data_IF_670958414965
#
_entry.id   IF_670958414965
#
_cell.length_a   1.000
_cell.length_b   1.000
_cell.length_c   1.000
_cell.angle_alpha   90.00
_cell.angle_beta   90.00
_cell.angle_gamma   90.00
#
_symmetry.space_group_name_H-M   'P 1'
#
loop_
_entity.id
_entity.type
_entity.pdbx_description
1 polymer ?
#
# COMPACT_ATOMS: atom_id res chain seq x y z
N UNK A 1 8.44 8.16 -8.21
CA UNK A 1 7.25 7.60 -7.92
C UNK A 1 6.61 6.76 -8.32
N UNK A 2 5.92 5.76 -8.54
CA UNK A 2 4.97 5.04 -9.22
C UNK A 2 3.74 5.12 -8.38
N UNK A 3 2.65 4.85 -9.25
CA UNK A 3 1.35 4.86 -8.70
C UNK A 3 0.40 3.85 -9.88
N UNK A 4 -0.17 2.64 -8.87
CA UNK A 4 -1.16 2.25 -9.46
C UNK A 4 -2.46 1.87 -8.74
N UNK A 5 -3.53 1.06 -9.11
CA UNK A 5 -4.83 1.85 -8.49
C UNK A 5 -5.52 -0.10 -8.49
N UNK A 6 -6.15 -0.03 -7.38
CA UNK A 6 -6.94 -1.54 -7.34
C UNK A 6 -8.36 -0.84 -6.85
N UNK A 7 -9.62 -1.51 -7.79
CA UNK A 7 -10.90 -0.54 -7.59
C UNK A 7 -10.73 0.66 -7.17
N UNK A 8 -11.60 1.32 -5.79
CA UNK A 8 -11.30 2.62 -5.59
C UNK A 8 -9.76 2.98 -4.36
N UNK A 9 -9.27 2.25 -4.65
CA UNK A 9 -8.03 2.50 -3.75
C UNK A 9 -6.91 2.57 -4.80
N UNK A 10 -5.99 3.46 -4.28
CA UNK A 10 -5.09 4.57 -4.75
C UNK A 10 -3.89 4.03 -4.48
N UNK A 11 -2.43 3.04 -4.61
CA UNK A 11 -1.30 3.45 -3.70
C UNK A 11 -0.20 3.66 -4.78
N UNK A 12 0.64 4.48 -4.29
CA UNK A 12 1.85 5.17 -4.97
C UNK A 12 2.97 5.04 -3.74
N UNK A 13 4.26 5.04 -4.36
CA UNK A 13 5.02 4.34 -3.52
C UNK A 13 6.40 4.98 -4.21
N UNK A 14 6.73 6.12 -3.13
CA UNK A 14 7.99 7.49 -3.28
C UNK A 14 8.57 5.91 -2.53
N UNK A 15 9.81 5.92 -3.49
CA UNK A 15 11.53 4.96 -3.17
C UNK A 15 12.60 5.85 -2.56
N UNK A 16 12.29 7.39 -3.04
CA UNK A 16 13.12 8.24 -2.73
C UNK A 16 13.21 8.02 -0.76
N UNK A 17 11.87 8.23 -0.38
CA UNK A 17 11.71 8.80 1.28
C UNK A 17 11.46 7.17 1.70
N UNK A 18 11.18 6.16 1.59
CA UNK A 18 10.45 4.37 1.40
C UNK A 18 8.58 5.01 1.86
N UNK A 19 8.36 5.81 1.34
CA UNK A 19 7.00 6.23 1.92
C UNK A 19 5.81 5.44 0.82
N UNK A 20 5.01 4.60 1.22
CA UNK A 20 3.42 4.41 0.68
C UNK A 20 2.28 5.70 1.11
N UNK A 21 1.81 5.84 0.02
CA UNK A 21 1.04 6.87 0.40
C UNK A 21 -0.46 5.99 -0.36
N UNK A 22 -1.87 5.74 0.75
CA UNK A 22 -2.95 5.31 0.20
C UNK A 22 -4.09 5.67 0.07
N UNK A 23 -4.66 6.02 -0.93
CA UNK A 23 -5.84 6.86 -0.95
C UNK A 23 -7.23 6.19 -0.88
N UNK A 24 -7.83 6.18 -0.57
CA UNK A 24 -9.14 5.87 -0.85
C UNK A 24 -9.96 6.35 -1.33
N UNK A 25 -11.07 6.17 -2.14
CA UNK A 25 -12.19 6.69 -3.07
C UNK A 25 -13.25 6.27 -2.53
N UNK A 26 -13.67 5.12 -2.30
CA UNK A 26 -14.98 4.66 -1.53
C UNK A 26 -15.71 4.98 -0.33
N UNK A 27 -16.89 5.66 -1.13
CA UNK A 27 -17.59 6.06 0.45
C UNK A 27 -18.12 5.28 1.00
N UNK A 28 -17.62 4.76 1.69
CA UNK A 28 -18.01 3.21 2.45
C UNK A 28 -17.76 3.33 3.79
N UNK A 29 -18.01 1.87 4.32
CA UNK A 29 -17.38 1.91 5.86
C UNK A 29 -15.66 1.05 5.94
N UNK A 30 -15.43 1.37 4.69
CA UNK A 30 -13.98 0.27 4.45
C UNK A 30 -12.89 1.57 4.77
N UNK A 31 -12.09 0.37 4.25
CA UNK A 31 -10.37 1.20 4.45
C UNK A 31 -9.38 0.90 3.42
N UNK A 32 -9.20 2.00 2.24
CA UNK A 32 -8.22 1.96 0.90
C UNK A 32 -6.77 0.88 2.09
N UNK A 33 -5.86 0.29 1.36
CA UNK A 33 -5.01 -0.65 1.66
C UNK A 33 -3.79 -0.79 0.74
N UNK A 34 -2.56 -0.37 1.23
CA UNK A 34 -1.77 -1.04 0.56
C UNK A 34 -1.11 -2.22 1.26
N UNK A 35 -0.56 -3.65 0.39
CA UNK A 35 0.40 -4.54 1.19
C UNK A 35 1.60 -3.98 0.36
N UNK A 36 2.71 -4.66 1.07
CA UNK A 36 3.64 -4.93 0.26
C UNK A 36 4.71 -5.83 1.08
N UNK A 37 4.85 -6.99 0.11
CA UNK A 37 5.78 -7.94 0.69
C UNK A 37 7.10 -7.74 0.14
N UNK A 38 8.06 -7.54 1.10
CA UNK A 38 9.57 -7.43 0.68
C UNK A 38 10.03 -9.32 0.77
N UNK A 39 11.32 -8.91 -0.17
CA UNK A 39 12.47 -10.67 0.08
C UNK A 39 12.59 -10.71 1.32
N UNK A 40 13.23 -9.37 1.61
CA UNK A 40 14.40 -8.97 2.73
C UNK A 40 14.18 -8.05 3.65
N UNK A 41 14.41 -8.27 4.62
CA UNK A 41 14.27 -7.28 5.69
C UNK A 41 12.46 -7.61 6.47
N UNK A 42 11.73 -6.74 7.08
CA UNK A 42 10.45 -7.03 7.73
C UNK A 42 9.77 -7.19 6.20
N UNK A 43 9.44 -8.41 6.45
CA UNK A 43 8.56 -9.34 4.56
C UNK A 43 7.53 -8.71 4.65
N UNK A 44 6.56 -8.52 5.72
CA UNK A 44 5.16 -7.97 5.34
C UNK A 44 4.49 -6.53 5.76
N UNK A 45 4.39 -5.77 5.10
CA UNK A 45 4.00 -4.05 5.91
C UNK A 45 2.58 -3.86 5.07
N UNK A 46 1.88 -3.39 5.91
CA UNK A 46 0.70 -2.93 5.34
C UNK A 46 0.53 -1.06 5.88
N UNK A 47 -0.17 -0.45 4.54
CA UNK A 47 -0.57 1.14 4.86
C UNK A 47 -2.15 1.03 4.43
N UNK A 48 -2.76 1.73 5.51
CA UNK A 48 -4.36 1.58 5.74
C UNK A 48 -4.49 3.48 5.54
N UNK A 49 -5.48 3.46 4.52
CA UNK A 49 -6.21 4.82 4.92
C UNK A 49 -7.42 4.89 5.80
N UNK A 50 -6.83 5.34 7.20
CA UNK A 50 -7.95 5.86 8.42
C UNK A 50 -8.77 6.95 8.12
N UNK A 51 -8.12 7.87 7.47
CA UNK A 51 -8.60 9.13 7.20
C UNK A 51 -9.98 9.49 6.78
N UNK A 52 -10.74 8.65 6.28
CA UNK A 52 -11.68 8.38 5.28
C UNK A 52 -11.74 8.39 3.62
N UNK A 53 -13.26 8.55 2.85
CA UNK A 53 -12.56 8.68 1.40
C UNK A 53 -12.16 10.25 1.30
N UNK A 54 -11.51 9.97 0.16
CA UNK A 54 -10.99 11.35 -0.69
C UNK A 54 -9.59 11.57 -0.37
N UNK A 55 -9.57 10.53 1.21
CA UNK A 55 -7.98 11.47 2.04
C UNK A 55 -6.79 10.76 1.52
N UNK A 56 -5.80 10.96 1.61
CA UNK A 56 -4.40 10.28 1.62
C UNK A 56 -3.75 9.72 2.59
N UNK A 57 -3.55 8.53 3.28
CA UNK A 57 -2.44 8.36 4.32
C UNK A 57 -1.20 7.84 3.91
N UNK A 58 -0.26 8.76 4.54
CA UNK A 58 1.51 8.17 4.14
C UNK A 58 1.53 7.35 5.83
N UNK A 59 2.99 6.27 5.16
CA UNK A 59 3.26 5.28 5.56
C UNK A 59 4.51 5.16 5.80
N UNK A 60 4.99 5.22 6.61
CA UNK A 60 6.92 5.11 6.41
C UNK A 60 7.24 3.52 6.88
N UNK A 61 7.87 2.55 5.22
CA UNK A 61 8.08 1.37 5.21
C UNK A 61 9.31 1.12 5.69
N UNK A 62 9.99 2.12 5.27
CA UNK A 62 11.79 1.88 5.91
C UNK A 62 12.25 0.56 5.80
N UNK A 63 11.90 0.24 4.15
CA UNK A 63 12.37 -1.19 3.66
C UNK A 63 13.72 -1.22 3.57
N UNK A 64 14.42 -2.28 3.57
CA UNK A 64 15.46 -2.85 2.65
C UNK A 64 15.51 -2.32 1.79
N UNK A 65 16.88 -1.77 1.15
CA UNK A 65 17.00 -1.40 -0.35
C UNK A 65 16.88 -2.94 -1.51
N UNK A 66 17.82 -3.60 -0.95
CA UNK A 66 17.80 -4.98 -1.77
C UNK A 66 16.48 -5.49 -1.66
N UNK A 67 16.34 -6.89 -2.96
CA UNK A 67 15.82 -7.42 -3.29
C UNK A 67 14.23 -7.15 -4.09
N UNK A 68 13.36 -7.81 -3.94
CA UNK A 68 12.42 -7.37 -4.82
C UNK A 68 11.15 -7.06 -3.82
N UNK A 69 10.32 -6.32 -4.35
CA UNK A 69 9.35 -5.63 -3.44
C UNK A 69 8.24 -5.84 -4.12
N UNK A 70 6.60 -6.38 -3.57
CA UNK A 70 5.58 -6.76 -4.64
C UNK A 70 4.36 -5.99 -4.26
N UNK A 71 4.19 -4.75 -4.61
CA UNK A 71 2.99 -3.90 -4.25
C UNK A 71 1.54 -4.77 -4.45
N UNK A 72 0.90 -4.51 -3.58
CA UNK A 72 -1.10 -4.90 -3.77
C UNK A 72 -1.71 -3.69 -3.33
N UNK A 73 -2.64 -3.61 -3.90
CA UNK A 73 -3.61 -2.57 -3.55
C UNK A 73 -5.30 -3.13 -3.32
N UNK A 74 -5.87 -2.84 -1.94
CA UNK A 74 -6.67 -3.84 -1.14
C UNK A 74 -7.56 -2.93 -0.64
N UNK A 75 -8.47 -3.04 -0.08
CA UNK A 75 -9.77 -3.01 0.88
C UNK A 75 -9.85 -3.63 1.97
N UNK A 76 -9.67 -3.27 3.38
CA UNK A 76 -9.81 -3.84 4.24
C UNK A 76 -11.39 -3.25 4.65
N UNK A 77 -12.20 -4.75 4.72
CA UNK A 77 -13.40 -4.91 5.42
C UNK A 77 -13.46 -5.19 7.34
N UNK A 78 -12.80 -5.51 7.58
CA UNK A 78 -12.35 -5.76 9.04
C UNK A 78 -11.18 -5.85 9.80
N UNK A 79 -11.22 -6.08 11.15
CA UNK A 79 -9.68 -6.63 11.83
C UNK A 79 -9.01 -7.71 11.08
N UNK A 80 -10.02 -8.84 10.60
CA UNK A 80 -9.15 -10.29 10.37
C UNK A 80 -10.08 -10.12 8.82
N UNK A 81 -10.28 -9.46 8.12
CA UNK A 81 -11.09 -9.37 6.53
C UNK A 81 -10.82 -8.14 5.94
N UNK A 82 -9.36 -8.51 4.33
CA UNK A 82 -9.42 -7.76 3.73
C UNK A 82 -9.02 -8.37 2.35
N UNK A 83 -8.88 -7.38 1.21
CA UNK A 83 -8.92 -8.00 -0.03
C UNK A 83 -7.61 -7.29 -0.80
N UNK A 84 -7.11 -7.83 -0.90
CA UNK A 84 -5.68 -7.16 -2.09
C UNK A 84 -5.08 -7.71 -3.53
N UNK A 85 -5.29 -7.13 -4.80
CA UNK A 85 -4.80 -7.91 -6.19
C UNK A 85 -3.37 -7.13 -6.05
N UNK A 86 -2.61 -7.71 -6.74
CA UNK A 86 -1.07 -7.33 -7.16
C UNK A 86 -1.40 -6.18 -8.41
N UNK A 87 -0.50 -5.18 -7.89
CA UNK A 87 -0.31 -3.96 -8.60
C UNK A 87 0.89 -4.13 -9.04
N UNK A 88 2.13 -3.79 -8.38
CA UNK A 88 3.46 -4.00 -9.34
C UNK A 88 4.28 -5.09 -8.50
N UNK A 89 5.57 -4.94 -8.99
CA UNK A 89 7.32 -5.28 -8.60
C UNK A 89 7.68 -4.57 -9.06
N UNK A 90 9.02 -4.14 -7.83
CA UNK A 90 9.92 -3.47 -7.84
C UNK A 90 11.17 -3.80 -7.42
N UNK A 91 12.39 -3.77 -7.88
CA UNK A 91 14.12 -4.26 -7.20
C UNK A 91 14.80 -3.08 -7.17
N UNK A 92 15.63 -2.77 -5.67
CA UNK A 92 16.10 -1.32 -5.46
C UNK A 92 15.03 -0.11 -5.34
N UNK A 93 15.83 1.03 -5.41
CA UNK A 93 14.80 2.40 -4.74
C UNK A 93 14.67 2.81 -6.64
#
# INVERSE_FOLDING_TARGET
>A
MTTAYYHSTIVCVDYSGDYVYVKDNDADSYSGLAYIWSQYGVADRYCRNTHGNGTWARCNFDWSEDGTKRVRGGVRYSHNSWAAGHLWEFSGK
#
